data_IF_210695050537
#
_entry.id   IF_210695050537
#
_cell.length_a   1.000
_cell.length_b   1.000
_cell.length_c   1.000
_cell.angle_alpha   90.00
_cell.angle_beta   90.00
_cell.angle_gamma   90.00
#
_symmetry.space_group_name_H-M   'P 1'
#
loop_
_entity.id
_entity.type
_entity.pdbx_description
1 polymer ?
#
# COMPACT_ATOMS: atom_id res chain seq x y z
N UNK A 1 -5.74 19.50 -20.15
CA UNK A 1 -6.14 20.96 -19.62
C UNK A 1 -5.69 21.18 -18.18
N UNK A 2 -4.85 21.78 -18.02
CA UNK A 2 -3.88 22.04 -16.83
C UNK A 2 -4.88 22.84 -15.72
N UNK A 3 -4.81 22.10 -14.51
CA UNK A 3 -6.09 23.18 -13.11
C UNK A 3 -5.97 24.42 -13.35
N UNK A 4 -4.95 24.98 -13.11
CA UNK A 4 -4.76 26.32 -13.31
C UNK A 4 -5.44 27.33 -14.39
N UNK A 5 -5.22 26.54 -15.66
CA UNK A 5 -6.33 27.19 -16.59
C UNK A 5 -7.34 27.07 -16.77
N UNK A 6 -8.25 26.02 -16.09
CA UNK A 6 -9.76 25.64 -15.71
C UNK A 6 -9.75 26.55 -14.84
N UNK A 7 -9.26 27.27 -13.56
CA UNK A 7 -9.58 28.03 -12.70
C UNK A 7 -9.88 29.11 -12.95
N UNK A 8 -8.79 29.29 -13.80
CA UNK A 8 -8.68 31.13 -14.69
C UNK A 8 -9.97 31.29 -15.61
N UNK A 9 -10.67 30.18 -16.01
CA UNK A 9 -11.17 30.25 -17.28
C UNK A 9 -12.69 30.98 -16.32
N UNK A 10 -13.04 32.15 -17.55
CA UNK A 10 -14.36 33.15 -17.40
C UNK A 10 -15.62 32.58 -17.15
N UNK A 11 -15.63 31.27 -17.49
CA UNK A 11 -17.10 30.24 -17.07
C UNK A 11 -17.38 29.81 -15.66
N UNK A 12 -15.90 29.07 -15.23
CA UNK A 12 -15.33 28.53 -14.15
C UNK A 12 -15.83 30.27 -12.77
N UNK A 13 -14.82 30.58 -13.18
CA UNK A 13 -15.56 32.26 -12.46
C UNK A 13 -16.65 32.86 -12.03
N UNK A 14 -17.47 32.66 -13.60
CA UNK A 14 -18.65 33.49 -13.41
C UNK A 14 -19.97 32.52 -12.46
N UNK A 15 -18.96 30.99 -12.97
CA UNK A 15 -20.15 30.24 -12.10
C UNK A 15 -19.94 30.20 -10.34
N UNK A 16 -18.93 30.70 -9.76
CA UNK A 16 -18.26 30.39 -8.39
C UNK A 16 -18.81 31.76 -7.95
N UNK A 17 -19.10 32.70 -8.58
CA UNK A 17 -19.89 34.28 -8.09
C UNK A 17 -21.11 33.56 -7.27
N UNK A 18 -21.54 32.58 -8.14
CA UNK A 18 -23.34 32.61 -7.97
C UNK A 18 -23.53 31.43 -6.60
N UNK A 19 -22.76 30.76 -5.99
CA UNK A 19 -22.28 29.59 -5.25
C UNK A 19 -22.29 30.30 -3.54
N UNK A 20 -23.17 30.78 -2.87
CA UNK A 20 -22.92 31.22 -1.29
C UNK A 20 -21.81 30.42 -0.62
N UNK A 21 -21.05 31.29 0.14
CA UNK A 21 -20.16 31.29 0.87
C UNK A 21 -20.96 30.94 2.56
N UNK A 22 -21.53 30.03 3.02
CA UNK A 22 -21.73 29.87 4.45
C UNK A 22 -20.84 30.24 5.89
N UNK A 23 -21.15 30.70 6.73
CA UNK A 23 -20.45 30.75 7.72
C UNK A 23 -19.64 29.95 8.62
N UNK A 24 -20.49 28.54 8.43
CA UNK A 24 -19.36 27.47 8.72
C UNK A 24 -18.96 26.22 7.65
N UNK A 25 -20.31 26.38 6.02
CA UNK A 25 -19.38 25.77 5.53
C UNK A 25 -19.14 26.51 4.04
N UNK A 26 -18.47 26.46 3.74
CA UNK A 26 -17.79 27.29 2.28
C UNK A 26 -17.82 26.11 0.88
N UNK A 27 -19.35 25.75 0.44
CA UNK A 27 -19.61 25.12 -0.86
C UNK A 27 -18.52 25.32 -2.03
N UNK A 28 -18.06 27.29 -2.04
CA UNK A 28 -16.91 27.64 -3.04
C UNK A 28 -15.64 26.82 -2.48
N UNK A 29 -15.37 26.75 -1.59
CA UNK A 29 -13.58 26.03 -1.17
C UNK A 29 -14.23 24.32 -1.53
N UNK A 30 -15.22 24.15 -1.64
CA UNK A 30 -15.44 23.12 -1.86
C UNK A 30 -14.85 22.15 -3.82
N UNK A 31 -15.85 22.97 -4.18
CA UNK A 31 -15.90 22.94 -6.33
C UNK A 31 -14.39 23.35 -6.11
N UNK A 32 -13.84 24.46 -5.70
CA UNK A 32 -12.26 24.91 -6.15
C UNK A 32 -11.14 23.97 -5.22
N UNK A 33 -11.69 22.98 -4.57
CA UNK A 33 -10.97 21.72 -4.72
C UNK A 33 -10.98 20.47 -5.29
N UNK A 34 -12.41 20.12 -5.83
CA UNK A 34 -11.91 19.60 -6.67
C UNK A 34 -10.98 19.54 -7.75
N UNK A 35 -10.97 19.99 -8.82
CA UNK A 35 -9.81 20.17 -9.61
C UNK A 35 -8.76 19.77 -9.39
N UNK A 36 -8.42 20.24 -7.95
CA UNK A 36 -7.14 19.84 -7.13
C UNK A 36 -7.23 18.46 -6.87
N UNK A 37 -8.14 17.79 -6.29
CA UNK A 37 -8.15 16.83 -5.93
C UNK A 37 -8.23 15.77 -7.14
N UNK A 38 -8.93 15.96 -8.25
CA UNK A 38 -8.94 14.79 -9.30
C UNK A 38 -7.30 15.24 -10.38
N UNK A 39 -6.96 16.55 -9.99
CA UNK A 39 -4.86 16.16 -10.36
C UNK A 39 -4.44 15.05 -9.99
N UNK A 40 -4.45 14.94 -8.33
CA UNK A 40 -3.61 13.94 -8.04
C UNK A 40 -4.09 12.74 -7.98
N UNK A 41 -5.24 12.51 -8.94
CA UNK A 41 -5.63 10.96 -9.06
C UNK A 41 -4.76 9.74 -9.45
N UNK A 42 -4.24 10.44 -10.25
CA UNK A 42 -3.35 9.46 -10.77
C UNK A 42 -2.07 9.35 -9.76
N UNK A 43 -1.75 9.83 -9.14
CA UNK A 43 -0.55 9.56 -8.30
C UNK A 43 -1.33 8.72 -6.88
N UNK A 44 -2.42 8.87 -6.81
CA UNK A 44 -3.04 7.45 -5.75
C UNK A 44 -3.36 6.60 -6.68
N UNK A 45 -3.94 6.78 -7.83
CA UNK A 45 -4.03 4.89 -8.69
C UNK A 45 -2.61 4.58 -8.61
N UNK A 46 -1.45 5.07 -8.90
CA UNK A 46 -0.12 4.57 -8.57
C UNK A 46 0.32 3.81 -7.54
N UNK A 47 0.09 4.76 -6.22
CA UNK A 47 0.44 4.38 -5.05
C UNK A 47 -0.51 3.12 -4.98
N UNK A 48 -2.18 3.39 -4.83
CA UNK A 48 -2.54 2.09 -4.45
C UNK A 48 -2.42 0.51 -5.34
N UNK A 49 -2.38 0.68 -6.73
CA UNK A 49 -2.19 -0.40 -7.28
C UNK A 49 -0.29 -1.27 -7.05
N UNK A 50 0.58 0.05 -7.59
CA UNK A 50 1.73 -0.93 -7.03
C UNK A 50 2.02 -1.15 -5.36
N UNK A 51 1.23 -0.50 -4.37
CA UNK A 51 1.34 -0.81 -3.21
C UNK A 51 0.51 -2.15 -2.74
N UNK A 52 -0.74 -2.49 -3.88
CA UNK A 52 -1.50 -3.58 -3.09
C UNK A 52 -1.04 -4.58 -3.84
N UNK A 53 -0.18 -4.23 -5.05
CA UNK A 53 0.14 -5.63 -6.20
C UNK A 53 1.73 -5.98 -5.58
N UNK A 54 2.68 -5.70 -5.14
CA UNK A 54 3.36 -6.12 -3.57
C UNK A 54 3.15 -6.17 -2.91
N UNK A 55 2.22 -5.69 -1.95
CA UNK A 55 1.39 -6.30 -1.16
C UNK A 55 1.13 -7.30 -0.75
N UNK A 56 0.59 -7.77 -1.98
CA UNK A 56 -0.39 -9.49 -2.70
C UNK A 56 0.94 -10.30 -2.34
N UNK A 57 1.98 -10.00 -3.02
CA UNK A 57 3.32 -10.94 -3.55
C UNK A 57 3.54 -10.77 -2.00
N UNK A 58 4.01 -9.83 -1.15
CA UNK A 58 4.61 -9.90 0.19
C UNK A 58 3.37 -10.57 0.77
N UNK A 59 2.30 -10.79 0.98
CA UNK A 59 1.36 -11.25 1.63
C UNK A 59 0.86 -13.08 1.51
N UNK A 60 1.20 -13.22 0.56
CA UNK A 60 1.65 -14.93 -0.14
C UNK A 60 2.52 -15.24 0.67
N UNK A 61 3.83 -14.65 0.62
CA UNK A 61 4.78 -15.53 1.05
C UNK A 61 4.85 -15.53 2.86
N UNK A 62 4.18 -14.36 2.96
CA UNK A 62 4.24 -14.43 4.73
C UNK A 62 2.82 -15.37 5.14
N UNK A 63 1.93 -15.77 4.38
CA UNK A 63 0.96 -16.61 4.60
C UNK A 63 1.95 -17.33 4.57
N UNK A 64 2.38 -18.53 3.50
CA UNK A 64 3.08 -19.46 3.09
C UNK A 64 3.91 -19.90 4.24
N UNK A 65 4.84 -19.00 4.81
CA UNK A 65 6.02 -18.94 5.99
C UNK A 65 5.04 -19.47 7.24
N UNK A 66 4.07 -18.56 7.65
CA UNK A 66 3.42 -18.89 8.61
C UNK A 66 2.36 -20.21 8.59
N UNK A 67 2.13 -21.07 7.19
CA UNK A 67 1.24 -22.46 7.54
C UNK A 67 2.18 -23.26 7.52
N UNK A 68 3.61 -22.97 6.67
CA UNK A 68 4.10 -24.07 7.00
C UNK A 68 5.58 -24.01 8.16
N UNK A 69 4.94 -23.12 9.27
CA UNK A 69 5.98 -23.28 10.26
C UNK A 69 7.67 -23.19 10.10
N UNK A 70 7.81 -22.18 9.21
CA UNK A 70 9.42 -22.17 9.04
C UNK A 70 10.29 -21.88 9.90
N UNK A 71 10.92 -22.87 10.74
CA UNK A 71 11.25 -22.35 12.00
C UNK A 71 11.82 -20.88 12.24
N UNK A 72 12.66 -20.20 11.38
CA UNK A 72 13.54 -19.16 11.63
C UNK A 72 12.64 -17.64 11.27
N UNK A 73 11.90 -17.92 10.30
CA UNK A 73 10.86 -17.19 9.43
C UNK A 73 9.74 -17.10 10.29
N UNK A 74 9.15 -18.05 11.35
CA UNK A 74 7.93 -17.96 11.68
C UNK A 74 7.55 -16.94 12.76
N UNK A 75 8.61 -17.14 14.06
CA UNK A 75 8.81 -16.07 14.54
C UNK A 75 9.03 -15.01 14.18
N UNK A 76 10.36 -14.51 13.01
CA UNK A 76 10.84 -12.89 12.62
C UNK A 76 9.16 -12.06 11.75
N UNK A 77 8.44 -13.12 11.01
CA UNK A 77 7.33 -12.89 10.47
C UNK A 77 6.31 -12.70 11.28
N UNK A 78 6.11 -13.25 12.46
CA UNK A 78 5.00 -13.11 13.33
C UNK A 78 4.96 -11.47 14.00
N UNK A 79 6.23 -11.00 14.39
CA UNK A 79 6.79 -9.93 14.75
C UNK A 79 6.94 -8.82 13.96
N UNK A 80 7.01 -9.03 13.06
CA UNK A 80 6.93 -7.73 11.84
C UNK A 80 5.85 -7.74 11.83
N UNK A 81 4.63 -8.82 11.39
CA UNK A 81 3.24 -8.99 11.25
C UNK A 81 2.84 -7.64 12.18
N UNK A 82 2.94 -8.66 13.60
CA UNK A 82 2.32 -7.87 14.48
C UNK A 82 2.74 -6.21 15.08
N UNK A 83 4.05 -6.00 14.64
CA UNK A 83 4.40 -4.86 14.89
C UNK A 83 3.88 -3.83 13.59
N UNK A 84 3.72 -4.14 12.64
CA UNK A 84 2.56 -3.66 11.33
C UNK A 84 1.30 -3.22 11.54
N UNK A 85 0.64 -4.41 12.21
CA UNK A 85 -0.37 -3.90 12.56
C UNK A 85 -0.94 -3.16 13.87
N UNK A 86 -0.23 -2.98 14.58
CA UNK A 86 -0.18 -2.26 15.92
C UNK A 86 0.29 -1.08 15.67
N UNK A 87 1.22 -0.51 14.54
CA UNK A 87 1.28 0.70 14.54
C UNK A 87 0.64 1.78 13.38
N UNK A 88 -0.29 2.79 13.83
CA UNK A 88 -0.37 3.65 12.17
C UNK A 88 0.26 3.52 11.33
N UNK A 89 -0.31 3.45 10.21
CA UNK A 89 0.02 3.78 8.50
C UNK A 89 1.01 4.99 8.61
N UNK A 90 0.28 6.09 9.43
CA UNK A 90 1.13 7.27 8.79
C UNK A 90 2.73 7.51 9.66
N UNK A 91 2.86 6.50 10.84
CA UNK A 91 3.88 6.28 11.52
C UNK A 91 5.00 5.41 10.75
N UNK A 92 4.41 4.47 9.88
CA UNK A 92 5.24 3.75 8.77
C UNK A 92 5.72 4.25 7.76
N UNK A 93 4.81 5.24 6.84
CA UNK A 93 4.85 6.23 6.08
C UNK A 93 6.28 6.85 6.54
N UNK A 94 6.08 7.36 8.04
CA UNK A 94 7.40 8.04 8.22
C UNK A 94 8.47 7.48 8.65
N UNK A 95 8.75 6.84 9.08
CA UNK A 95 9.41 5.52 9.06
C UNK A 95 10.17 5.17 8.09
N UNK A 96 9.74 4.50 6.82
CA UNK A 96 10.12 4.56 5.32
C UNK A 96 10.89 5.80 4.72
N UNK A 97 10.06 6.97 5.09
CA UNK A 97 10.44 7.93 4.36
C UNK A 97 11.82 8.62 5.33
N UNK A 98 11.77 8.57 6.45
CA UNK A 98 13.06 9.04 6.93
C UNK A 98 13.92 8.16 7.44
N UNK A 99 13.49 6.85 7.98
CA UNK A 99 14.34 5.62 8.23
C UNK A 99 15.58 4.81 7.39
N UNK A 100 14.46 4.68 5.91
CA UNK A 100 15.53 4.30 4.61
C UNK A 100 16.59 5.06 4.38
N UNK A 101 16.16 6.24 4.05
CA UNK A 101 17.11 7.29 4.00
C UNK A 101 18.65 7.58 4.77
N UNK A 102 18.12 7.19 5.90
CA UNK A 102 19.21 7.51 7.09
C UNK A 102 20.62 5.76 7.22
N UNK A 103 18.90 5.05 7.41
CA UNK A 103 20.05 3.43 6.89
C UNK A 103 20.79 3.19 5.73
N UNK A 104 20.24 3.65 4.66
CA UNK A 104 21.05 3.62 3.43
C UNK A 104 22.38 4.54 3.57
N UNK A 105 22.30 5.76 4.11
CA UNK A 105 23.44 6.50 4.58
C UNK A 105 24.74 6.02 5.50
N UNK A 106 23.95 5.38 6.08
CA UNK A 106 25.17 4.53 7.41
C UNK A 106 25.51 3.22 6.41
N UNK A 107 24.71 2.39 5.89
CA UNK A 107 25.62 1.36 5.03
C UNK A 107 26.68 2.22 4.15
N UNK A 108 26.43 3.19 3.31
CA UNK A 108 27.37 3.89 2.46
C UNK A 108 28.75 4.49 3.54
N UNK A 109 28.45 4.69 4.79
CA UNK A 109 29.47 5.03 5.60
C UNK A 109 30.20 4.02 5.95
N UNK A 110 29.81 2.80 6.38
CA UNK A 110 30.42 1.44 7.25
C UNK A 110 30.86 0.86 5.95
N UNK A 111 30.10 0.17 4.83
CA UNK A 111 30.96 -0.80 3.98
C UNK A 111 31.09 0.14 2.43
N UNK A 112 31.73 1.62 2.42
CA UNK A 112 31.91 2.42 1.35
C UNK A 112 30.82 1.86 -0.07
N UNK A 113 29.66 1.48 0.64
CA UNK A 113 28.48 1.56 -0.88
C UNK A 113 28.52 3.27 -1.50
N UNK A 114 27.98 2.92 -2.58
CA UNK A 114 27.65 4.35 -3.01
C UNK A 114 25.63 4.38 -3.66
N UNK A 115 25.31 4.30 -2.59
CA UNK A 115 23.73 4.43 -2.81
C UNK A 115 23.41 5.70 -2.95
N UNK A 116 22.92 5.88 -4.09
CA UNK A 116 22.19 7.20 -4.18
C UNK A 116 20.90 7.60 -3.66
N UNK A 117 21.09 8.30 -2.76
CA UNK A 117 19.73 8.41 -1.60
C UNK A 117 18.74 9.26 -2.23
N UNK A 118 19.40 10.43 -2.79
CA UNK A 118 18.60 11.49 -3.22
C UNK A 118 17.54 10.87 -4.96
N UNK A 119 18.31 10.39 -5.27
CA UNK A 119 17.53 9.90 -6.78
C UNK A 119 15.79 9.05 -6.26
N UNK A 120 15.95 8.40 -5.14
CA UNK A 120 14.52 7.81 -4.73
C UNK A 120 13.77 8.86 -4.72
N UNK A 121 12.28 8.22 -5.47
CA UNK A 121 11.53 9.53 -5.28
C UNK A 121 11.00 9.03 -4.23
N UNK A 122 10.01 9.98 -3.36
CA UNK A 122 8.77 9.64 -2.39
C UNK A 122 8.09 8.46 -2.55
N UNK A 123 7.83 8.57 -3.44
CA UNK A 123 6.66 7.62 -3.84
C UNK A 123 6.99 6.27 -3.77
N UNK A 124 8.05 6.11 -3.81
CA UNK A 124 8.73 4.75 -3.38
C UNK A 124 8.49 4.28 -2.12
N UNK A 125 9.19 5.07 -1.43
CA UNK A 125 8.90 4.99 0.27
C UNK A 125 7.31 4.76 0.60
N UNK A 126 6.61 5.58 -0.04
CA UNK A 126 5.31 5.26 0.05
C UNK A 126 4.53 4.09 -0.19
N UNK A 127 5.14 3.64 -1.55
CA UNK A 127 4.45 2.43 -1.88
C UNK A 127 4.91 0.77 -1.43
N UNK A 128 6.62 1.07 -0.76
CA UNK A 128 6.58 0.64 0.17
C UNK A 128 6.22 0.08 1.53
N UNK A 129 5.69 1.29 2.28
CA UNK A 129 4.95 1.13 3.45
C UNK A 129 3.90 1.18 3.40
N UNK A 130 2.75 1.23 1.96
CA UNK A 130 1.40 0.48 1.37
C UNK A 130 1.83 -1.15 1.20
N UNK A 131 3.07 -1.66 0.80
CA UNK A 131 2.98 -2.82 0.45
C UNK A 131 3.13 -3.38 1.70
N UNK A 132 4.11 -3.29 2.32
CA UNK A 132 4.45 -3.70 4.09
C UNK A 132 3.05 -3.82 4.44
N UNK A 133 2.40 -2.62 4.74
CA UNK A 133 1.03 -2.84 5.53
C UNK A 133 -0.36 -3.77 5.25
N UNK A 134 -0.24 -3.71 3.62
CA UNK A 134 -1.37 -4.66 2.94
C UNK A 134 -0.73 -6.04 3.33
N UNK A 135 0.40 -5.97 3.56
CA UNK A 135 1.14 -7.74 3.60
C UNK A 135 0.47 -8.32 4.99
N UNK A 136 0.52 -7.46 5.86
CA UNK A 136 0.30 -7.83 7.27
C UNK A 136 -0.82 -8.33 7.10
N UNK A 137 -1.97 -7.55 6.60
CA UNK A 137 -3.11 -7.70 6.90
C UNK A 137 -3.88 -8.91 5.93
N UNK A 138 -3.45 -8.82 4.68
CA UNK A 138 -3.82 -9.14 3.48
C UNK A 138 -3.22 -11.21 4.34
N UNK A 139 -1.98 -11.42 4.49
CA UNK A 139 -1.37 -12.73 4.80
C UNK A 139 -2.60 -13.45 5.96
N UNK A 140 -2.89 -12.78 6.85
CA UNK A 140 -3.88 -13.44 7.43
C UNK A 140 -5.29 -14.04 7.04
N UNK A 141 -5.70 -12.80 6.13
CA UNK A 141 -6.61 -13.33 5.25
C UNK A 141 -6.26 -14.72 4.21
N UNK A 142 -5.35 -14.58 3.24
CA UNK A 142 -5.18 -15.63 2.43
C UNK A 142 -5.08 -16.89 3.07
N UNK A 143 -3.92 -16.97 4.40
CA UNK A 143 -4.04 -18.19 5.50
C UNK A 143 -5.27 -18.68 5.56
N UNK A 144 -6.12 -17.84 6.21
CA UNK A 144 -7.72 -18.21 6.68
C UNK A 144 -8.54 -19.01 5.13
N UNK A 145 -8.15 -18.24 3.89
CA UNK A 145 -9.06 -18.70 2.85
C UNK A 145 -7.87 -20.26 2.23
N UNK A 146 -7.18 -20.34 2.53
CA UNK A 146 -6.26 -21.38 2.30
C UNK A 146 -6.64 -22.57 3.50
N UNK A 147 -6.70 -22.24 4.74
CA UNK A 147 -6.52 -23.02 6.10
C UNK A 147 -8.33 -23.53 5.35
N UNK A 148 -9.55 -23.14 5.33
CA UNK A 148 -10.79 -23.10 5.26
C UNK A 148 -11.24 -24.46 4.09
N UNK A 149 -10.12 -25.02 3.33
CA UNK A 149 -10.35 -25.54 2.86
C UNK A 149 -10.79 -26.93 3.30
N UNK A 150 -11.66 -27.95 2.93
CA UNK A 150 -12.15 -29.32 4.12
C UNK A 150 -11.38 -29.83 3.21
N UNK A 151 -10.12 -30.56 4.15
CA UNK A 151 -9.43 -31.84 4.07
C UNK A 151 -10.01 -33.44 3.02
N UNK A 152 -11.35 -33.76 3.41
CA UNK A 152 -12.04 -34.57 3.18
C UNK A 152 -12.69 -34.29 1.45
N UNK A 153 -12.58 -32.67 1.09
CA UNK A 153 -12.63 -32.42 -0.17
C UNK A 153 -11.65 -32.56 -1.30
N UNK A 154 -10.34 -32.42 -0.64
CA UNK A 154 -9.18 -32.96 -0.95
C UNK A 154 -8.91 -34.20 -0.88
N UNK A 155 -9.48 -34.94 -0.07
CA UNK A 155 -9.18 -36.59 -0.54
C UNK A 155 -10.11 -37.03 -1.50
N UNK A 156 -11.13 -36.71 -1.05
CA UNK A 156 -12.21 -37.48 -2.75
C UNK A 156 -11.54 -36.52 -4.05
N UNK A 157 -11.56 -35.90 -4.22
CA UNK A 157 -11.30 -34.86 -5.27
C UNK A 157 -10.02 -36.09 -5.89
N UNK A 158 -8.70 -36.58 -4.62
CA UNK A 158 -7.76 -37.70 -5.10
C UNK A 158 -8.16 -38.78 -5.01
N UNK A 159 -8.71 -39.69 -4.76
CA UNK A 159 -9.78 -40.61 -5.11
C UNK A 159 -10.49 -40.46 -6.70
N UNK A 160 -10.80 -39.62 -7.37
CA UNK A 160 -11.26 -39.29 -8.56
C UNK A 160 -10.55 -39.43 -9.33
N UNK A 161 -8.87 -39.39 -8.78
CA UNK A 161 -8.14 -39.57 -9.82
C UNK A 161 -7.33 -37.78 -10.28
N UNK A 162 -7.81 -36.89 -9.82
CA UNK A 162 -7.35 -35.59 -9.90
C UNK A 162 -6.14 -34.82 -9.90
N UNK A 163 -5.37 -34.77 -10.61
CA UNK A 163 -3.69 -34.16 -10.53
C UNK A 163 -3.94 -32.95 -9.43
N UNK A 164 -2.51 -33.18 -8.97
CA UNK A 164 -2.47 -31.36 -8.04
C UNK A 164 -2.77 -30.26 -8.27
N UNK A 165 -2.55 -30.40 -9.31
CA UNK A 165 -3.12 -28.84 -10.57
C UNK A 165 -4.65 -28.59 -10.03
N UNK A 166 -5.36 -30.13 -10.45
CA UNK A 166 -7.01 -30.08 -10.29
C UNK A 166 -7.68 -30.06 -8.90
N UNK A 167 -6.70 -30.36 -8.10
CA UNK A 167 -7.12 -30.44 -6.40
C UNK A 167 -6.91 -29.07 -5.87
#
# INVERSE_FOLDING_TARGET
MNVTTLLASDWYQNLMQYIPDGKLFSFRSVFDGIPRIVQQLPTTLMLTVFGAFFGIILALVFAIVKINRVRILYPLQAFFVSFLKGTPILVQLMLTYYGIPLALKALNQQWGTAFNINAIPAAAFAIVAFAFNEAAYASETIRAAILSVNPGEIEAARSLGMTRAQV
#
